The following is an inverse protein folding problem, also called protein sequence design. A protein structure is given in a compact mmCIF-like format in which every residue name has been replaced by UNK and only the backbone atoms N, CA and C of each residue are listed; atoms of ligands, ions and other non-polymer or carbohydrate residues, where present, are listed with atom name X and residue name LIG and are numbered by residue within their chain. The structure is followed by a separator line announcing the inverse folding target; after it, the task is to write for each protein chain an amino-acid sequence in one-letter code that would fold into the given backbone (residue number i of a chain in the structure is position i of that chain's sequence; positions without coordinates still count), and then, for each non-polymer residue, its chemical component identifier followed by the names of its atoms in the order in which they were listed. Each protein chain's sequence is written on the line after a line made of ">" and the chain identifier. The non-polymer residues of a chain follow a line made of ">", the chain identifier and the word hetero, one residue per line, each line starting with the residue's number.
data_IF_085553078641
#
_entry.id   IF_085553078641
#
_cell.length_a   1.000
_cell.length_b   1.000
_cell.length_c   1.000
_cell.angle_alpha   90.00
_cell.angle_beta   90.00
_cell.angle_gamma   90.00
#
_symmetry.space_group_name_H-M   'P 1'
#
loop_
_entity.id
_entity.type
_entity.pdbx_description
1 polymer ?
#
# COMPACT_ATOMS: atom_id res chain seq x y z
N UNK A 1 2.59 -16.22 -21.59
CA UNK A 1 2.53 -16.98 -20.21
C UNK A 1 1.03 -17.35 -19.95
N UNK A 2 0.17 -17.72 -19.92
CA UNK A 2 -1.21 -17.86 -19.63
C UNK A 2 -0.97 -16.81 -17.63
N UNK A 3 -2.48 -16.04 -17.67
CA UNK A 3 -2.85 -15.55 -16.37
C UNK A 3 -2.78 -16.30 -15.46
N UNK A 4 -2.60 -16.13 -14.00
CA UNK A 4 -2.90 -17.34 -12.60
C UNK A 4 -4.18 -17.31 -12.70
N UNK A 5 -4.81 -18.33 -12.29
CA UNK A 5 -6.52 -18.80 -12.28
C UNK A 5 -7.15 -17.66 -11.11
N UNK A 6 -6.09 -17.38 -9.99
CA UNK A 6 -6.52 -16.73 -9.10
C UNK A 6 -6.62 -15.25 -9.37
N UNK A 7 -5.46 -14.60 -10.14
CA UNK A 7 -5.37 -13.34 -10.61
C UNK A 7 -6.71 -13.32 -11.57
N UNK A 8 -7.32 -14.35 -11.94
CA UNK A 8 -8.15 -14.29 -13.30
C UNK A 8 -9.42 -13.47 -12.83
N UNK A 9 -9.35 -14.21 -11.53
CA UNK A 9 -10.61 -13.99 -10.96
C UNK A 9 -11.50 -12.63 -10.36
N UNK A 10 -9.88 -12.45 -9.61
CA UNK A 10 -9.97 -11.05 -8.95
C UNK A 10 -10.65 -10.02 -10.38
N UNK A 11 -9.52 -9.94 -11.37
CA UNK A 11 -9.99 -9.56 -12.63
C UNK A 11 -10.83 -9.39 -13.13
N UNK A 12 -11.85 -10.56 -13.04
CA UNK A 12 -13.79 -10.38 -13.39
C UNK A 12 -14.30 -10.06 -12.61
N UNK A 13 -13.88 -10.26 -11.16
CA UNK A 13 -15.27 -8.85 -10.46
C UNK A 13 -14.83 -7.89 -10.20
N UNK A 14 -13.24 -7.25 -10.76
CA UNK A 14 -13.12 -5.59 -11.29
C UNK A 14 -13.35 -5.38 -12.41
N UNK A 15 -13.86 -6.32 -13.26
CA UNK A 15 -13.66 -6.01 -14.92
C UNK A 15 -15.43 -5.11 -14.81
N UNK A 16 -16.27 -5.39 -14.04
CA UNK A 16 -17.65 -4.68 -13.91
C UNK A 16 -17.12 -3.12 -13.50
N UNK A 17 -16.37 -2.84 -12.63
CA UNK A 17 -15.87 -1.79 -12.00
C UNK A 17 -15.57 -0.81 -12.79
N UNK A 18 -16.23 0.83 -13.43
CA UNK A 18 -15.71 1.71 -14.30
C UNK A 18 -14.90 2.70 -13.59
N UNK A 19 -13.69 2.64 -13.27
CA UNK A 19 -13.12 3.53 -12.15
C UNK A 19 -13.17 4.95 -12.78
N UNK A 20 -13.07 5.14 -14.30
CA UNK A 20 -13.51 6.66 -14.74
C UNK A 20 -14.59 7.11 -14.11
N UNK A 21 -15.78 6.43 -14.05
CA UNK A 21 -16.87 7.11 -13.31
C UNK A 21 -17.40 7.25 -12.18
N UNK A 22 -16.15 7.31 -11.16
CA UNK A 22 -15.90 7.26 -9.13
C UNK A 22 -15.45 8.82 -8.96
N UNK A 23 -16.11 9.00 -7.93
CA UNK A 23 -15.38 9.91 -7.48
C UNK A 23 -13.62 9.63 -6.83
N UNK A 24 -12.86 10.57 -6.54
CA UNK A 24 -11.45 10.31 -6.00
C UNK A 24 -11.96 9.56 -4.70
N UNK A 25 -12.85 9.61 -4.03
CA UNK A 25 -12.69 9.33 -2.63
C UNK A 25 -13.31 8.08 -2.75
N UNK A 26 -14.47 7.70 -3.88
CA UNK A 26 -14.65 5.97 -4.12
C UNK A 26 -13.65 5.01 -4.55
N UNK A 27 -13.17 5.93 -5.39
CA UNK A 27 -11.85 5.37 -6.08
C UNK A 27 -10.81 4.69 -4.47
N UNK A 28 -10.28 5.46 -3.82
CA UNK A 28 -9.71 5.34 -2.67
C UNK A 28 -10.01 3.73 -1.96
N UNK A 29 -11.48 4.46 -1.46
CA UNK A 29 -11.89 3.26 -0.65
C UNK A 29 -11.80 1.79 -1.41
N UNK A 30 -12.29 1.99 -2.30
CA UNK A 30 -11.99 0.39 -3.40
C UNK A 30 -10.58 -0.23 -3.55
N UNK A 31 -9.93 1.20 -3.58
CA UNK A 31 -8.24 0.28 -3.45
C UNK A 31 -8.10 -0.49 -2.15
N UNK A 32 -8.30 0.70 -0.94
CA UNK A 32 -8.11 0.23 0.21
C UNK A 32 -8.68 -0.95 0.60
N UNK A 33 -9.79 -1.33 0.00
CA UNK A 33 -10.17 -2.76 0.27
C UNK A 33 -9.93 -3.54 -0.25
N UNK A 34 -9.28 -4.47 0.87
CA UNK A 34 -8.44 -5.74 0.79
C UNK A 34 -6.90 -5.60 1.22
N UNK A 35 -6.76 -4.81 1.26
CA UNK A 35 -5.19 -4.44 2.18
C UNK A 35 -5.25 -4.82 3.41
N UNK A 36 -6.70 -4.43 4.09
CA UNK A 36 -6.76 -5.23 6.14
C UNK A 36 -6.81 -6.57 5.22
N UNK A 37 -6.77 -7.34 4.61
CA UNK A 37 -6.34 -8.91 4.37
C UNK A 37 -5.30 -9.04 3.98
N UNK A 38 -4.56 -8.15 3.61
CA UNK A 38 -3.07 -8.78 3.34
C UNK A 38 -2.21 -9.27 4.61
N UNK A 39 -1.80 -10.07 4.20
CA UNK A 39 -0.86 -10.80 5.17
C UNK A 39 0.14 -9.97 6.18
N UNK A 40 0.46 -9.60 6.97
CA UNK A 40 1.61 -8.39 8.18
C UNK A 40 2.29 -9.35 8.24
N UNK A 41 3.49 -8.96 7.45
CA UNK A 41 4.63 -10.09 7.80
C UNK A 41 5.06 -9.44 9.30
N UNK A 42 6.03 -9.97 9.94
CA UNK A 42 6.35 -9.84 11.46
C UNK A 42 7.73 -9.09 11.48
N UNK A 43 7.70 -7.85 12.47
CA UNK A 43 8.85 -6.66 12.57
C UNK A 43 8.89 -6.78 13.55
N UNK A 44 10.06 -6.31 14.23
CA UNK A 44 10.38 -6.27 15.27
C UNK A 44 9.97 -5.14 15.92
N UNK A 45 10.11 -3.77 15.39
CA UNK A 45 9.35 -2.78 15.57
C UNK A 45 8.74 -1.60 14.25
N UNK A 46 7.70 -0.98 15.18
CA UNK A 46 6.76 -0.37 14.45
C UNK A 46 7.01 1.55 15.10
N UNK A 47 7.52 2.43 14.30
CA UNK A 47 7.48 3.72 14.68
C UNK A 47 6.79 4.96 13.70
N UNK A 48 6.14 5.58 14.08
CA UNK A 48 5.37 6.23 13.01
C UNK A 48 6.37 8.05 13.79
N UNK A 49 6.20 8.70 12.46
CA UNK A 49 6.87 10.01 12.71
C UNK A 49 7.08 10.88 11.81
N UNK A 50 7.20 12.15 11.87
CA UNK A 50 6.70 12.97 10.64
C UNK A 50 8.33 13.76 10.50
N UNK A 51 8.64 14.32 9.43
CA UNK A 51 9.63 14.71 8.53
C UNK A 51 8.59 16.22 7.92
N UNK A 52 9.80 16.91 8.13
CA UNK A 52 9.11 18.14 8.08
C UNK A 52 10.13 19.08 7.23
N UNK A 53 10.05 19.94 6.17
CA UNK A 53 10.64 20.05 5.08
C UNK A 53 10.18 21.43 4.64
N UNK A 54 10.24 22.68 4.09
CA UNK A 54 10.08 24.19 4.23
C UNK A 54 8.49 23.95 4.03
N UNK A 55 7.87 23.73 5.01
CA UNK A 55 6.42 23.71 5.98
C UNK A 55 5.52 22.61 5.15
N UNK A 56 6.25 21.45 4.67
CA UNK A 56 5.44 20.33 4.54
C UNK A 56 6.29 19.20 5.34
N UNK A 57 4.90 18.78 6.26
CA UNK A 57 4.80 17.39 7.01
C UNK A 57 4.60 16.30 6.77
N UNK A 58 5.38 15.61 6.27
CA UNK A 58 5.01 14.03 5.67
C UNK A 58 4.89 13.26 7.03
N UNK A 59 4.25 12.44 6.66
CA UNK A 59 3.82 10.71 7.77
C UNK A 59 4.74 10.17 7.21
N UNK A 60 5.61 9.51 8.23
CA UNK A 60 6.46 8.85 7.57
C UNK A 60 6.03 7.19 8.53
N UNK A 61 6.51 6.44 8.62
CA UNK A 61 6.04 4.69 9.26
C UNK A 61 7.73 4.10 8.76
N UNK A 62 8.52 4.14 9.98
CA UNK A 62 9.42 3.14 10.53
C UNK A 62 9.37 1.80 10.16
N UNK A 63 10.32 0.74 9.35
CA UNK A 63 9.97 -0.66 9.66
C UNK A 63 11.47 -0.99 10.42
N UNK A 64 11.45 -1.54 11.81
CA UNK A 64 12.67 -2.34 12.05
C UNK A 64 12.95 -3.84 11.96
N UNK A 65 13.78 -4.65 11.01
CA UNK A 65 13.63 -5.54 11.08
C UNK A 65 14.55 -6.39 12.51
N UNK A 66 14.45 -7.88 13.07
CA UNK A 66 14.72 -8.67 13.54
C UNK A 66 16.47 -8.21 13.75
N UNK A 67 16.68 -8.17 12.53
CA UNK A 67 18.33 -8.49 11.82
C UNK A 67 19.12 -6.98 11.93
N UNK A 68 19.98 -7.16 12.60
CA UNK A 68 20.74 -6.27 12.84
C UNK A 68 21.08 -5.22 11.38
N UNK A 69 20.87 -4.05 10.96
CA UNK A 69 21.49 -3.92 9.44
C UNK A 69 22.08 -2.36 9.44
N UNK A 70 22.75 -1.78 8.74
CA UNK A 70 23.03 -0.53 8.55
C UNK A 70 22.53 -0.02 7.30
N UNK A 71 21.67 -0.45 6.89
CA UNK A 71 21.26 -0.02 5.15
C UNK A 71 19.45 0.43 5.99
N UNK A 72 19.43 1.63 5.45
CA UNK A 72 18.27 1.97 5.51
C UNK A 72 17.35 1.93 3.85
N UNK A 73 15.68 1.79 3.64
CA UNK A 73 15.09 1.82 2.58
C UNK A 73 14.10 3.40 2.56
N UNK A 74 14.12 4.05 1.85
CA UNK A 74 13.12 4.76 1.30
C UNK A 74 12.26 4.30 0.49
N UNK A 75 10.75 3.82 1.44
CA UNK A 75 9.82 3.22 0.17
C UNK A 75 8.80 4.36 0.12
N UNK A 76 7.98 4.50 -1.04
CA UNK A 76 7.06 4.91 -1.74
C UNK A 76 5.69 4.33 -1.97
N UNK A 77 4.85 4.82 -1.34
CA UNK A 77 3.36 4.03 -1.88
C UNK A 77 3.02 4.49 -3.42
N UNK A 78 2.63 3.15 -4.20
CA UNK A 78 2.35 3.16 -5.19
C UNK A 78 0.28 3.71 -5.37
N UNK A 79 -0.33 4.44 -6.19
CA UNK A 79 -1.58 4.98 -6.10
C UNK A 79 -1.71 5.27 -7.18
N UNK A 80 -1.16 6.12 -8.16
CA UNK A 80 -1.27 7.01 -9.66
C UNK A 80 -2.05 8.43 -8.89
#
# INVERSE_FOLDING_TARGET
>A
MSLDPSVKKVLELLKNIELSSLTVEQARKLMDMGIERQIKEDVKSTSEFKITYNDISLSCRLYEPFTTTDALIIYYHGGG
#
